data_IF_438341282044
#
_entry.id   IF_438341282044
#
_cell.length_a   1.000
_cell.length_b   1.000
_cell.length_c   1.000
_cell.angle_alpha   90.00
_cell.angle_beta   90.00
_cell.angle_gamma   90.00
#
_symmetry.space_group_name_H-M   'P 1'
#
loop_
_entity.id
_entity.type
_entity.pdbx_description
1 polymer ?
#
# COMPACT_ATOMS: atom_id res chain seq x y z
N UNK A 1 26.40 11.15 -24.69
CA UNK A 1 25.43 10.59 -24.53
C UNK A 1 25.31 9.79 -23.13
N UNK A 2 25.87 9.56 -22.26
CA UNK A 2 26.15 9.07 -21.25
C UNK A 2 25.06 9.38 -20.04
N UNK A 3 25.71 11.19 -19.56
CA UNK A 3 24.97 11.73 -18.40
C UNK A 3 23.28 11.59 -18.61
N UNK A 4 22.74 11.25 -19.79
CA UNK A 4 21.39 11.45 -19.54
C UNK A 4 20.48 10.02 -19.32
N UNK A 5 21.66 9.27 -19.66
CA UNK A 5 21.30 7.76 -18.94
C UNK A 5 21.37 7.20 -17.61
N UNK A 6 22.29 8.13 -17.41
CA UNK A 6 22.93 8.05 -15.44
C UNK A 6 21.55 8.98 -14.96
N UNK A 7 21.30 9.87 -15.46
CA UNK A 7 20.07 10.82 -14.50
C UNK A 7 18.96 10.13 -14.48
N UNK A 8 18.88 9.19 -15.67
CA UNK A 8 17.58 8.51 -15.57
C UNK A 8 17.26 7.37 -14.88
N UNK A 9 18.46 6.54 -14.86
CA UNK A 9 18.38 5.34 -13.84
C UNK A 9 18.55 5.85 -12.48
N UNK A 10 18.79 6.96 -12.33
CA UNK A 10 19.63 7.43 -10.61
C UNK A 10 18.21 8.04 -10.17
N UNK A 11 17.01 9.04 -11.01
CA UNK A 11 15.92 8.95 -10.91
C UNK A 11 15.21 7.81 -10.21
N UNK A 12 14.74 6.97 -11.32
CA UNK A 12 14.04 5.69 -10.75
C UNK A 12 14.12 4.97 -10.07
N UNK A 13 15.85 5.26 -9.52
CA UNK A 13 15.92 4.44 -8.40
C UNK A 13 15.30 5.30 -6.95
N UNK A 14 15.48 6.71 -7.22
CA UNK A 14 15.05 7.57 -5.84
C UNK A 14 13.68 7.80 -5.46
N UNK A 15 12.73 7.37 -6.77
CA UNK A 15 11.61 7.22 -6.81
C UNK A 15 11.21 5.49 -6.49
N UNK A 16 11.83 4.39 -6.99
CA UNK A 16 11.67 3.13 -6.16
C UNK A 16 11.36 3.19 -4.17
N UNK A 17 13.17 4.09 -4.23
CA UNK A 17 13.35 3.88 -2.82
C UNK A 17 12.34 4.54 -1.72
N UNK A 18 11.83 5.61 -2.80
CA UNK A 18 10.69 6.34 -2.57
C UNK A 18 9.77 5.77 -1.79
N UNK A 19 9.12 4.92 -3.06
CA UNK A 19 7.18 4.21 -2.82
C UNK A 19 7.59 2.70 -2.05
N UNK A 20 9.29 2.10 -1.72
CA UNK A 20 9.27 0.92 -0.79
C UNK A 20 9.14 1.08 0.71
N UNK A 21 10.32 2.58 1.02
CA UNK A 21 9.87 3.66 2.08
C UNK A 21 8.13 3.74 2.80
N UNK A 22 7.42 4.47 1.62
CA UNK A 22 6.32 4.58 1.73
C UNK A 22 5.36 3.54 2.19
N UNK A 23 5.54 2.25 1.08
CA UNK A 23 5.01 1.22 1.75
C UNK A 23 4.92 -0.08 2.92
N UNK A 24 6.34 0.59 3.25
CA UNK A 24 6.48 0.02 4.42
C UNK A 24 5.95 1.35 6.34
N UNK A 25 6.20 2.30 5.81
CA UNK A 25 5.50 2.87 6.72
C UNK A 25 4.04 3.04 6.49
N UNK A 26 3.57 3.44 5.49
CA UNK A 26 2.00 3.17 5.51
C UNK A 26 1.27 1.73 5.51
N UNK A 27 1.76 0.73 4.74
CA UNK A 27 1.47 0.10 4.34
C UNK A 27 0.32 -0.51 3.20
N UNK A 28 0.33 -1.42 2.13
CA UNK A 28 -0.09 -1.44 0.91
C UNK A 28 -1.53 -1.08 1.31
N UNK A 29 -2.03 -2.11 1.62
CA UNK A 29 -3.87 -2.00 2.04
C UNK A 29 -4.08 -0.17 2.58
N UNK A 30 -3.54 0.67 3.26
CA UNK A 30 -3.54 1.93 3.10
C UNK A 30 -3.62 2.80 2.13
N UNK A 31 -2.47 2.68 1.24
CA UNK A 31 -2.63 3.23 0.28
C UNK A 31 -2.88 2.82 -1.07
N UNK A 32 -3.39 1.86 -1.36
CA UNK A 32 -4.57 1.10 -2.08
C UNK A 32 -5.76 1.74 -1.85
N UNK A 33 -6.08 2.26 -0.26
CA UNK A 33 -7.61 2.83 -0.16
C UNK A 33 -7.59 4.28 -0.49
N UNK A 34 -6.04 5.06 0.17
CA UNK A 34 -6.19 6.21 -0.70
C UNK A 34 -6.18 6.48 -2.12
N UNK A 35 -5.32 5.68 -2.93
CA UNK A 35 -5.61 6.01 -4.33
C UNK A 35 -7.22 5.31 -4.82
N UNK A 36 -7.61 4.60 -4.24
CA UNK A 36 -9.35 4.41 -4.54
C UNK A 36 -9.77 5.91 -4.13
N UNK A 37 -9.74 6.26 -3.27
CA UNK A 37 -10.66 8.16 -2.80
C UNK A 37 -9.82 8.87 -3.72
N UNK A 38 -8.64 8.82 -4.30
CA UNK A 38 -8.23 9.64 -5.48
C UNK A 38 -8.53 9.61 -6.65
N UNK A 39 -9.20 8.65 -7.14
CA UNK A 39 -9.67 7.99 -8.47
C UNK A 39 -11.14 8.49 -8.17
N UNK A 40 -12.08 8.41 -7.38
CA UNK A 40 -13.45 8.42 -7.01
C UNK A 40 -13.36 9.73 -6.84
N UNK A 41 -12.67 11.03 -6.59
CA UNK A 41 -12.73 12.03 -5.71
C UNK A 41 -12.29 13.49 -6.87
N UNK A 42 -11.16 12.99 -7.73
CA UNK A 42 -10.46 13.81 -8.32
C UNK A 42 -10.48 13.48 -9.91
N UNK A 43 -10.77 11.59 -10.58
CA UNK A 43 -10.61 11.76 -11.74
C UNK A 43 -11.68 12.09 -12.43
N UNK A 44 -11.79 13.11 -13.35
CA UNK A 44 -12.50 13.12 -14.36
C UNK A 44 -13.57 12.61 -15.23
N UNK A 45 -12.27 11.95 -15.42
CA UNK A 45 -13.48 10.39 -16.75
C UNK A 45 -14.14 9.19 -15.91
N UNK A 46 -15.09 9.54 -15.99
CA UNK A 46 -16.08 8.08 -15.33
C UNK A 46 -15.79 6.63 -15.75
N UNK A 47 -15.86 6.65 -17.06
CA UNK A 47 -15.32 5.32 -17.67
C UNK A 47 -13.71 4.98 -16.96
N UNK A 48 -13.38 5.53 -17.49
CA UNK A 48 -11.76 5.47 -16.86
C UNK A 48 -11.67 5.30 -15.22
N UNK A 49 -12.39 5.90 -14.05
CA UNK A 49 -12.66 5.83 -12.97
C UNK A 49 -13.04 4.37 -12.69
N UNK A 50 -13.98 4.27 -13.40
CA UNK A 50 -14.76 2.96 -13.33
C UNK A 50 -14.16 1.61 -13.31
N UNK A 51 -13.18 1.53 -14.64
CA UNK A 51 -12.05 0.78 -14.81
C UNK A 51 -11.12 0.29 -13.97
N UNK A 52 -10.83 2.06 -13.48
CA UNK A 52 -9.62 1.71 -11.80
C UNK A 52 -10.29 1.06 -11.13
N UNK A 53 -11.30 1.57 -10.83
CA UNK A 53 -11.87 0.84 -9.30
C UNK A 53 -12.32 -0.12 -9.46
N UNK A 54 -12.69 -1.21 -11.00
CA UNK A 54 -12.57 -2.52 -10.64
C UNK A 54 -11.71 -3.22 -10.54
N UNK A 55 -10.00 -2.92 -10.69
CA UNK A 55 -8.90 -3.28 -10.59
C UNK A 55 -8.42 -3.14 -9.25
N UNK A 56 -8.50 -1.82 -8.35
CA UNK A 56 -7.89 -1.52 -7.34
C UNK A 56 -8.98 -1.74 -5.83
N UNK A 57 -10.05 -1.82 -5.95
CA UNK A 57 -11.05 -2.85 -4.92
C UNK A 57 -10.32 -3.83 -4.58
N UNK A 58 -10.91 -5.01 -5.75
CA UNK A 58 -10.19 -6.51 -5.80
C UNK A 58 -9.19 -6.40 -5.06
N UNK A 59 -7.75 -5.70 -5.27
CA UNK A 59 -6.39 -5.58 -4.76
C UNK A 59 -6.36 -5.37 -3.59
N UNK A 60 -7.65 -4.37 -3.06
CA UNK A 60 -7.32 -4.08 -1.51
C UNK A 60 -7.58 -4.89 -0.48
N UNK A 61 -9.30 -5.55 -0.89
CA UNK A 61 -9.88 -6.89 -0.52
C UNK A 61 -8.99 -8.08 -0.52
N UNK A 62 -8.16 -8.13 -1.72
CA UNK A 62 -7.24 -9.15 -1.58
C UNK A 62 -5.96 -8.76 -0.30
N UNK A 63 -5.40 -7.42 -0.15
CA UNK A 63 -4.06 -7.49 0.41
C UNK A 63 -4.78 -7.43 2.20
N UNK A 64 -6.29 -6.72 2.58
CA UNK A 64 -7.14 -7.12 3.21
C UNK A 64 -6.98 -8.16 4.28
N UNK A 65 -7.58 -9.44 3.67
CA UNK A 65 -7.85 -10.83 3.75
C UNK A 65 -6.53 -11.49 3.96
N UNK A 66 -5.16 -10.72 3.28
CA UNK A 66 -3.80 -11.33 3.63
C UNK A 66 -3.73 -10.79 5.12
N UNK A 67 -3.42 -9.59 5.53
CA UNK A 67 -3.13 -9.09 6.70
C UNK A 67 -4.46 -9.46 7.57
N UNK A 68 -5.34 -9.62 7.41
CA UNK A 68 -5.79 -10.46 8.37
C UNK A 68 -5.83 -11.85 8.72
N UNK A 69 -5.48 -12.43 7.79
CA UNK A 69 -4.72 -14.13 8.17
C UNK A 69 -3.26 -14.26 9.08
N UNK A 70 -2.67 -12.84 8.76
CA UNK A 70 -1.30 -12.92 9.30
C UNK A 70 -1.32 -12.48 10.73
N UNK A 71 -2.29 -11.20 10.89
CA UNK A 71 -2.68 -11.35 12.16
C UNK A 71 -3.75 -11.99 13.18
N UNK A 72 -4.25 -12.85 12.87
CA UNK A 72 -5.21 -13.77 13.25
C UNK A 72 -3.83 -15.32 13.40
N UNK A 73 -3.10 -15.35 12.64
CA UNK A 73 -2.18 -15.85 12.92
C UNK A 73 -1.25 -15.62 13.93
N UNK A 74 -0.87 -14.39 14.04
CA UNK A 74 0.06 -13.73 15.19
C UNK A 74 -0.55 -14.11 16.37
N UNK A 75 -2.01 -13.87 16.65
CA UNK A 75 -2.61 -13.92 17.81
C UNK A 75 -2.84 -15.27 18.02
N UNK A 76 -3.13 -15.97 17.51
CA UNK A 76 -3.12 -17.65 17.97
C UNK A 76 -2.01 -18.18 18.33
N UNK A 77 -0.52 -17.75 17.26
CA UNK A 77 0.44 -18.35 18.07
C UNK A 77 1.18 -17.80 19.18
N UNK A 78 1.04 -16.38 18.92
CA UNK A 78 1.98 -15.59 19.73
C UNK A 78 0.42 -14.11 20.87
N UNK A 79 -0.13 -14.89 21.57
CA UNK A 79 -1.41 -13.98 22.13
C UNK A 79 -0.86 -12.53 22.86
N UNK A 80 0.19 -12.80 23.11
CA UNK A 80 0.95 -11.93 23.95
C UNK A 80 1.64 -10.69 22.99
N UNK A 81 1.95 -10.99 21.74
CA UNK A 81 2.76 -10.24 20.84
C UNK A 81 1.71 -8.85 20.72
N UNK A 82 0.21 -8.74 20.76
CA UNK A 82 -0.57 -7.56 20.37
C UNK A 82 -1.24 -7.13 21.50
N UNK A 83 -0.78 -7.87 22.59
CA UNK A 83 -0.80 -7.18 24.11
C UNK A 83 0.41 -6.29 25.06
N UNK A 84 1.31 -5.93 24.02
CA UNK A 84 2.30 -5.01 25.04
C UNK A 84 2.34 -3.81 25.05
N UNK A 85 1.09 -2.93 24.47
CA UNK A 85 0.81 -1.91 24.53
C UNK A 85 -0.05 -1.94 25.89
N UNK A 86 -0.76 -3.04 26.26
CA UNK A 86 -2.41 -2.74 27.10
C UNK A 86 -1.16 -3.21 28.68
N UNK A 87 0.24 -3.49 28.56
CA UNK A 87 0.79 -3.59 30.17
C UNK A 87 1.98 -2.42 30.11
N UNK A 88 1.85 -1.17 29.41
CA UNK A 88 2.72 0.08 29.85
C UNK A 88 1.78 0.73 30.13
N UNK A 89 0.97 1.36 30.75
CA UNK A 89 -0.31 1.90 30.73
C UNK A 89 -0.50 2.19 32.26
#
# INVERSE_FOLDING_TARGET
>A
MSQLSQSSQLIQEIKNSFLSETFSDYGVEVILGELIDFVLAEYPDQLHCGILSAYLIPAKNYVAVLNNQQNFRLETNYPNFTKVEETNG
#
